data_IF_746562110472
#
_entry.id   IF_746562110472
#
_cell.length_a   1.000
_cell.length_b   1.000
_cell.length_c   1.000
_cell.angle_alpha   90.00
_cell.angle_beta   90.00
_cell.angle_gamma   90.00
#
_symmetry.space_group_name_H-M   'P 1'
#
loop_
_entity.id
_entity.type
_entity.pdbx_description
1 polymer ?
#
# COMPACT_ATOMS: atom_id res chain seq x y z
N UNK A 1 -36.94 -20.15 -43.45
CA UNK A 1 -36.99 -19.80 -41.76
C UNK A 1 -36.55 -18.15 -41.61
N UNK A 2 -37.56 -17.51 -41.12
CA UNK A 2 -38.17 -16.20 -41.29
C UNK A 2 -36.58 -15.29 -40.48
N UNK A 3 -36.48 -14.22 -41.28
CA UNK A 3 -35.55 -13.08 -40.56
C UNK A 3 -35.94 -12.35 -39.84
N UNK A 4 -37.02 -12.38 -39.22
CA UNK A 4 -37.81 -11.81 -38.06
C UNK A 4 -37.48 -12.99 -36.94
N UNK A 5 -38.06 -14.41 -37.42
CA UNK A 5 -37.48 -15.26 -36.59
C UNK A 5 -35.64 -15.02 -35.88
N UNK A 6 -34.86 -15.22 -36.88
CA UNK A 6 -33.33 -14.92 -36.21
C UNK A 6 -33.24 -14.04 -35.61
N UNK A 7 -33.76 -12.46 -35.76
CA UNK A 7 -33.84 -11.63 -35.19
C UNK A 7 -33.98 -11.57 -33.26
N UNK A 8 -35.35 -12.17 -33.63
CA UNK A 8 -35.83 -12.44 -32.00
C UNK A 8 -35.10 -13.20 -31.50
N UNK A 9 -34.21 -13.90 -32.18
CA UNK A 9 -33.19 -14.93 -31.83
C UNK A 9 -32.10 -14.39 -31.22
N UNK A 10 -31.49 -13.21 -31.73
CA UNK A 10 -30.42 -12.53 -31.69
C UNK A 10 -30.48 -11.53 -30.66
N UNK A 11 -31.67 -11.06 -31.02
CA UNK A 11 -32.40 -9.99 -29.55
C UNK A 11 -32.11 -11.14 -28.10
N UNK A 12 -33.23 -12.43 -28.22
CA UNK A 12 -32.98 -12.77 -26.79
C UNK A 12 -31.51 -13.49 -26.36
N UNK A 13 -30.40 -13.73 -27.57
CA UNK A 13 -28.75 -13.77 -27.75
C UNK A 13 -28.46 -12.90 -26.73
N UNK A 14 -29.14 -11.52 -27.02
CA UNK A 14 -28.37 -10.26 -26.61
C UNK A 14 -28.81 -9.91 -25.12
N UNK A 15 -29.89 -10.76 -24.66
CA UNK A 15 -30.68 -10.52 -23.71
C UNK A 15 -30.02 -11.77 -22.38
N UNK A 16 -29.05 -12.67 -23.09
CA UNK A 16 -28.70 -13.91 -22.04
C UNK A 16 -27.12 -13.45 -21.62
N UNK A 17 -26.85 -11.72 -21.66
CA UNK A 17 -25.77 -11.19 -20.99
C UNK A 17 -26.34 -11.00 -19.73
N UNK A 18 -27.26 -11.05 -19.08
CA UNK A 18 -27.60 -10.68 -17.71
C UNK A 18 -26.97 -11.47 -16.71
N UNK A 19 -26.29 -11.18 -16.06
CA UNK A 19 -25.75 -11.73 -14.50
C UNK A 19 -25.44 -13.26 -14.08
N UNK A 20 -24.02 -13.56 -14.31
CA UNK A 20 -23.41 -14.33 -13.50
C UNK A 20 -22.62 -13.21 -12.59
N UNK A 21 -23.45 -12.45 -11.97
CA UNK A 21 -22.53 -12.19 -10.84
C UNK A 21 -21.59 -12.45 -10.13
N UNK A 22 -20.64 -12.25 -9.90
CA UNK A 22 -19.61 -12.94 -9.06
C UNK A 22 -19.97 -14.39 -7.86
N UNK A 23 -19.90 -15.26 -9.04
CA UNK A 23 -20.61 -16.72 -8.61
C UNK A 23 -19.93 -16.63 -7.14
N UNK A 24 -18.73 -16.17 -6.80
CA UNK A 24 -17.55 -16.61 -6.17
C UNK A 24 -17.83 -15.51 -4.33
N UNK A 25 -19.07 -14.73 -5.14
CA UNK A 25 -19.71 -14.07 -4.15
C UNK A 25 -20.64 -14.23 -2.89
N UNK A 26 -21.39 -14.98 -3.84
CA UNK A 26 -22.47 -15.52 -3.14
C UNK A 26 -22.11 -16.38 -2.06
N UNK A 27 -21.19 -17.51 -2.32
CA UNK A 27 -21.08 -18.49 -1.62
C UNK A 27 -19.41 -18.92 -0.85
N UNK A 28 -18.40 -18.09 -1.61
CA UNK A 28 -17.03 -18.12 -1.08
C UNK A 28 -16.39 -17.15 -0.43
N UNK A 29 -16.78 -15.54 -0.62
CA UNK A 29 -16.46 -14.64 0.10
C UNK A 29 -16.99 -14.52 1.45
N UNK A 30 -17.76 -14.97 2.09
CA UNK A 30 -18.18 -14.82 3.60
C UNK A 30 -17.03 -15.79 4.23
N UNK A 31 -17.28 -17.15 3.88
CA UNK A 31 -16.19 -17.93 4.51
C UNK A 31 -14.97 -17.83 4.56
N UNK A 32 -14.17 -17.15 3.48
CA UNK A 32 -13.17 -16.60 3.32
C UNK A 32 -12.62 -15.15 4.37
N UNK A 33 -13.85 -14.12 4.44
CA UNK A 33 -13.62 -13.00 5.50
C UNK A 33 -13.38 -13.43 6.87
N UNK A 34 -14.59 -15.05 7.58
CA UNK A 34 -13.63 -14.77 8.72
C UNK A 34 -12.80 -15.12 8.71
N UNK A 35 -11.90 -16.37 7.99
CA UNK A 35 -10.53 -16.84 8.12
C UNK A 35 -9.76 -15.58 8.29
N UNK A 36 -9.63 -15.19 7.29
CA UNK A 36 -8.51 -13.56 7.30
C UNK A 36 -9.25 -13.12 8.69
N UNK A 37 -10.37 -12.52 8.74
CA UNK A 37 -10.33 -11.84 9.92
C UNK A 37 -9.93 -12.44 11.04
N UNK A 38 -10.05 -13.73 11.43
CA UNK A 38 -9.76 -14.82 13.00
C UNK A 38 -8.07 -14.50 12.69
N UNK A 39 -7.42 -14.88 11.43
CA UNK A 39 -6.18 -14.59 11.30
C UNK A 39 -5.36 -12.98 12.09
N UNK A 40 -6.28 -12.38 11.77
CA UNK A 40 -5.55 -11.18 11.85
C UNK A 40 -5.98 -10.74 13.63
N UNK A 41 -6.95 -10.96 14.09
CA UNK A 41 -7.12 -10.95 15.22
C UNK A 41 -6.03 -11.84 16.03
N UNK A 42 -5.68 -13.18 15.80
CA UNK A 42 -4.71 -14.07 15.92
C UNK A 42 -3.28 -13.73 16.13
N UNK A 43 -2.82 -12.97 15.06
CA UNK A 43 -2.06 -12.66 15.05
C UNK A 43 -0.73 -11.65 16.02
N UNK A 44 -1.68 -10.64 16.39
CA UNK A 44 -0.95 -9.88 17.37
C UNK A 44 -1.41 -10.02 18.98
N UNK A 45 -2.60 -10.68 19.20
CA UNK A 45 -3.57 -10.78 20.54
C UNK A 45 -4.90 -9.42 20.17
N UNK A 46 -5.26 -8.93 20.80
CA UNK A 46 -6.60 -7.93 21.08
C UNK A 46 -5.84 -6.63 20.41
N UNK A 47 -6.86 -6.65 19.31
CA UNK A 47 -6.81 -5.57 18.37
C UNK A 47 -7.03 -3.99 19.31
N UNK A 48 -6.00 -3.22 19.27
CA UNK A 48 -5.80 -1.97 20.28
C UNK A 48 -7.06 -0.97 20.45
N UNK A 49 -7.06 -0.64 21.33
CA UNK A 49 -8.75 0.88 21.39
C UNK A 49 -7.67 1.95 21.39
N UNK A 50 -6.71 2.24 20.71
CA UNK A 50 -6.04 3.32 20.83
C UNK A 50 -6.91 3.92 19.49
N UNK A 51 -6.34 5.78 19.05
CA UNK A 51 -7.57 6.07 17.92
C UNK A 51 -6.71 6.04 16.91
N UNK A 52 -7.26 5.78 15.81
CA UNK A 52 -6.27 5.75 14.68
C UNK A 52 -6.19 7.05 14.38
N UNK A 53 -5.05 7.84 13.54
CA UNK A 53 -5.01 9.82 13.33
C UNK A 53 -5.67 9.94 12.20
N UNK A 54 -5.67 8.43 11.36
CA UNK A 54 -6.27 8.79 10.12
C UNK A 54 -7.83 8.56 9.88
N UNK A 55 -8.75 9.35 9.42
CA UNK A 55 -9.93 9.64 9.42
C UNK A 55 -10.49 8.64 8.63
N UNK A 56 -11.35 7.16 9.03
CA UNK A 56 -11.78 6.19 8.15
C UNK A 56 -12.90 6.82 7.74
N UNK A 57 -12.64 6.34 6.01
CA UNK A 57 -13.56 6.94 4.76
C UNK A 57 -14.70 6.42 4.50
N UNK A 58 -15.96 7.11 5.60
CA UNK A 58 -16.73 6.60 5.75
C UNK A 58 -18.09 6.77 4.60
N UNK A 59 -17.70 8.21 3.95
CA UNK A 59 -18.31 8.82 2.85
C UNK A 59 -18.40 8.16 2.01
N UNK A 60 -16.90 8.03 1.32
CA UNK A 60 -16.31 6.40 0.20
C UNK A 60 -17.57 4.99 0.13
N UNK A 61 -17.05 4.71 1.56
CA UNK A 61 -17.99 3.37 1.59
C UNK A 61 -19.17 3.41 1.71
N UNK A 62 -20.10 4.93 2.27
CA UNK A 62 -21.76 4.70 1.76
C UNK A 62 -21.69 5.22 0.41
N UNK A 63 -20.62 5.49 -0.89
CA UNK A 63 -21.35 5.88 -1.91
C UNK A 63 -20.86 4.21 -2.54
N UNK A 64 -19.98 3.49 -2.23
CA UNK A 64 -19.91 2.37 -2.96
C UNK A 64 -21.13 1.23 -2.67
N UNK A 65 -21.65 1.30 -1.75
CA UNK A 65 -22.77 0.77 -0.97
C UNK A 65 -23.69 0.82 -1.89
N UNK A 66 -24.17 1.85 -2.27
CA UNK A 66 -25.17 2.44 -3.40
C UNK A 66 -24.56 2.38 -5.05
N UNK A 67 -23.61 1.74 -5.43
CA UNK A 67 -22.85 2.18 -6.59
C UNK A 67 -22.95 1.13 -7.78
N UNK A 68 -23.09 0.72 -9.00
CA UNK A 68 -23.26 -0.23 -9.39
C UNK A 68 -22.86 -1.57 -9.30
N UNK A 69 -22.78 -2.89 -9.69
CA UNK A 69 -22.21 -4.26 -8.90
C UNK A 69 -20.92 -4.18 -9.54
N UNK A 70 -20.54 -3.90 -10.78
CA UNK A 70 -19.16 -3.69 -11.22
C UNK A 70 -18.28 -3.15 -10.23
N UNK A 71 -19.21 -1.78 -10.25
CA UNK A 71 -17.77 -0.89 -8.96
C UNK A 71 -17.84 -1.62 -7.54
N UNK A 72 -18.91 -2.23 -7.11
CA UNK A 72 -18.16 -2.80 -5.94
C UNK A 72 -17.73 -3.73 -5.98
N UNK A 73 -17.25 -4.60 -6.85
CA UNK A 73 -16.82 -6.11 -6.85
C UNK A 73 -15.79 -5.50 -7.42
N UNK A 74 -15.15 -4.56 -7.93
CA UNK A 74 -13.60 -3.82 -8.29
C UNK A 74 -13.31 -2.78 -7.10
N UNK A 75 -14.31 -2.60 -6.20
CA UNK A 75 -13.75 -1.73 -4.95
C UNK A 75 -13.31 -2.77 -4.01
N UNK A 76 -13.99 -3.85 -3.98
CA UNK A 76 -13.53 -5.40 -3.04
C UNK A 76 -12.52 -5.47 -3.72
N UNK A 77 -12.00 -5.46 -4.86
CA UNK A 77 -10.87 -6.17 -5.31
C UNK A 77 -9.11 -5.34 -5.11
N UNK A 78 -9.66 -4.46 -5.34
CA UNK A 78 -8.66 -3.42 -5.17
C UNK A 78 -8.28 -3.23 -3.65
N UNK A 79 -9.88 -2.73 -2.89
CA UNK A 79 -9.37 -2.67 -1.59
C UNK A 79 -8.07 -3.32 -0.80
N UNK A 80 -8.86 -4.99 -0.83
CA UNK A 80 -8.06 -6.41 -0.74
C UNK A 80 -6.80 -6.20 -1.02
N UNK A 81 -6.11 -5.76 -2.37
CA UNK A 81 -5.22 -6.04 -2.94
C UNK A 81 -4.41 -4.78 -2.14
N UNK A 82 -4.84 -3.52 -2.07
CA UNK A 82 -4.35 -2.65 -1.23
C UNK A 82 -3.69 -2.96 0.28
N UNK A 83 -4.51 -3.46 1.33
CA UNK A 83 -4.18 -4.50 2.12
C UNK A 83 -3.19 -5.48 2.29
N UNK A 84 -3.41 -6.39 1.28
CA UNK A 84 -2.24 -7.77 1.07
C UNK A 84 -0.63 -6.66 0.79
N UNK A 85 -0.67 -5.65 0.28
CA UNK A 85 0.40 -4.71 -0.41
C UNK A 85 0.83 -3.86 0.89
N UNK A 86 0.40 -3.36 2.24
CA UNK A 86 0.50 -3.03 3.33
C UNK A 86 1.26 -3.95 4.16
N UNK A 87 0.36 -5.23 3.86
CA UNK A 87 1.25 -6.16 5.29
C UNK A 87 2.29 -6.65 5.04
N UNK A 88 2.77 -6.62 2.88
CA UNK A 88 3.96 -7.11 2.57
C UNK A 88 5.28 -6.20 3.33
N UNK A 89 4.87 -5.12 3.83
CA UNK A 89 6.09 -4.21 4.33
C UNK A 89 6.74 -4.97 5.70
N UNK A 90 8.01 -4.05 5.92
CA UNK A 90 8.09 -3.93 6.93
C UNK A 90 7.70 -4.51 8.56
N UNK A 91 7.36 -6.08 9.40
CA UNK A 91 6.80 -5.93 10.22
C UNK A 91 8.04 -6.69 11.54
N UNK A 92 9.13 -6.20 11.22
CA UNK A 92 9.98 -6.81 12.05
C UNK A 92 10.00 -5.93 13.51
N UNK A 93 9.06 -4.73 13.36
CA UNK A 93 9.01 -3.90 15.04
C UNK A 93 7.40 -4.46 15.92
N UNK A 94 7.28 -5.79 15.04
CA UNK A 94 5.97 -6.40 15.58
C UNK A 94 6.39 -7.51 16.62
N UNK A 95 5.48 -8.19 17.34
CA UNK A 95 5.49 -9.42 18.37
C UNK A 95 4.38 -10.49 17.23
N UNK A 96 4.35 -9.92 16.20
CA UNK A 96 3.08 -11.04 15.79
C UNK A 96 3.67 -12.16 15.47
N UNK A 97 2.37 -13.28 15.90
CA UNK A 97 2.65 -14.73 14.89
C UNK A 97 2.79 -14.76 14.06
N UNK A 98 5.04 -14.88 12.86
CA UNK A 98 4.49 -14.24 11.84
C UNK A 98 3.96 -16.34 11.16
N UNK A 99 3.83 -17.17 11.62
CA UNK A 99 2.48 -18.17 10.72
C UNK A 99 1.39 -17.55 10.93
N UNK A 100 0.85 -16.80 11.45
CA UNK A 100 -0.57 -16.38 11.17
C UNK A 100 -0.59 -15.19 10.33
N UNK A 101 0.39 -14.00 10.40
CA UNK A 101 0.65 -13.76 9.18
C UNK A 101 1.18 -13.97 7.77
N UNK A 102 1.44 -15.12 7.37
CA UNK A 102 1.59 -15.66 6.41
C UNK A 102 0.51 -16.48 5.46
N UNK A 103 -0.28 -16.92 6.64
CA UNK A 103 -2.02 -17.49 6.67
C UNK A 103 -2.29 -16.62 6.37
N UNK A 104 -2.82 -15.27 6.77
CA UNK A 104 -3.54 -14.08 6.54
C UNK A 104 -3.13 -13.41 4.69
N UNK A 105 -2.34 -13.29 4.67
CA UNK A 105 -1.65 -12.89 3.36
C UNK A 105 -1.98 -13.89 2.20
N UNK A 106 -1.85 -15.54 2.50
CA UNK A 106 -2.28 -16.35 1.41
C UNK A 106 -4.27 -16.41 1.76
N UNK A 107 -4.81 -16.24 2.53
CA UNK A 107 -6.31 -16.12 2.41
C UNK A 107 -6.75 -15.12 1.78
N UNK A 108 -6.11 -13.26 2.04
CA UNK A 108 -6.33 -12.14 1.17
C UNK A 108 -5.93 -12.63 -0.30
N UNK A 109 -4.85 -13.32 -0.50
CA UNK A 109 -4.26 -13.28 -1.78
C UNK A 109 -4.96 -14.67 -2.77
N UNK A 110 -6.03 -15.41 -1.83
CA UNK A 110 -6.94 -16.51 -2.10
C UNK A 110 -8.11 -15.48 -2.50
N UNK A 111 -8.60 -14.77 -1.84
CA UNK A 111 -9.34 -13.86 -1.78
C UNK A 111 -9.83 -12.51 -3.00
N UNK A 112 -8.53 -12.41 -3.11
CA UNK A 112 -8.10 -11.32 -4.69
C UNK A 112 -8.29 -11.92 -5.56
N UNK A 113 -7.41 -13.34 -5.54
CA UNK A 113 -7.43 -14.13 -6.74
C UNK A 113 -9.10 -14.21 -7.68
N UNK A 114 -9.85 -15.07 -6.37
CA UNK A 114 -11.30 -15.50 -7.30
C UNK A 114 -11.98 -14.11 -7.28
N UNK A 115 -11.63 -12.60 -6.97
CA UNK A 115 -12.40 -11.45 -7.00
C UNK A 115 -11.74 -11.11 -8.27
N UNK A 116 -10.50 -11.00 -8.86
CA UNK A 116 -10.09 -10.69 -10.20
C UNK A 116 -10.27 -11.48 -11.41
N UNK A 117 -10.92 -12.85 -11.25
CA UNK A 117 -11.65 -13.44 -12.36
C UNK A 117 -12.69 -12.70 -12.20
N UNK A 118 -13.80 -12.23 -11.73
CA UNK A 118 -14.78 -11.74 -11.93
C UNK A 118 -14.84 -9.95 -12.47
N UNK A 119 -13.53 -9.35 -12.31
CA UNK A 119 -13.52 -8.18 -12.47
C UNK A 119 -12.72 -8.19 -13.62
N UNK A 120 -12.25 -9.56 -14.26
CA UNK A 120 -11.61 -9.76 -15.15
C UNK A 120 -12.18 -9.75 -17.07
N UNK A 121 -13.42 -9.31 -16.46
CA UNK A 121 -14.68 -9.33 -17.82
C UNK A 121 -14.60 -8.02 -18.21
N UNK A 122 -14.26 -6.76 -17.01
CA UNK A 122 -14.39 -5.57 -17.46
C UNK A 122 -12.84 -4.53 -17.10
N UNK A 123 -11.65 -5.31 -17.03
CA UNK A 123 -10.68 -4.19 -16.68
C UNK A 123 -9.33 -5.41 -17.34
N UNK A 124 -8.93 -4.74 -18.68
CA UNK A 124 -7.50 -4.78 -19.58
C UNK A 124 -6.71 -4.03 -18.66
N UNK A 125 -5.58 -4.57 -17.70
CA UNK A 125 -4.89 -3.21 -17.02
C UNK A 125 -4.89 -2.76 -16.14
N UNK A 126 -4.88 -3.04 -15.19
CA UNK A 126 -4.14 -2.62 -13.72
C UNK A 126 -3.12 -3.06 -13.18
N UNK A 127 -2.32 -2.28 -13.81
CA UNK A 127 -0.96 -2.78 -12.50
C UNK A 127 -0.75 -1.17 -11.66
N UNK A 128 -1.34 -1.85 -10.27
CA UNK A 128 -1.00 -0.39 -9.35
C UNK A 128 -0.51 -1.69 -8.54
N UNK A 129 1.09 -1.47 -8.15
CA UNK A 129 2.00 -2.29 -7.52
C UNK A 129 2.22 -1.26 -6.72
N UNK A 130 1.86 -1.43 -5.22
CA UNK A 130 2.64 -0.81 -4.28
C UNK A 130 3.16 -1.61 -3.27
N UNK A 131 3.61 -2.57 -3.81
CA UNK A 131 4.53 -3.39 -3.01
C UNK A 131 5.23 -2.75 -1.43
N UNK A 132 4.82 -2.67 -0.68
CA UNK A 132 5.45 -2.68 0.74
C UNK A 132 6.99 -2.92 0.57
N UNK A 133 8.12 -1.62 0.13
CA UNK A 133 9.41 -1.82 -0.05
C UNK A 133 10.24 -1.92 -1.06
N UNK A 134 9.60 -2.22 -1.97
CA UNK A 134 10.00 -2.24 -3.78
C UNK A 134 10.50 -0.90 -3.89
N UNK A 135 10.03 -0.31 -3.26
CA UNK A 135 10.20 1.37 -3.89
C UNK A 135 12.25 1.64 -3.54
N UNK A 136 12.70 0.64 -2.58
CA UNK A 136 14.03 0.91 -2.31
C UNK A 136 14.72 -0.23 -3.56
N UNK A 137 14.01 -1.32 -4.61
CA UNK A 137 15.05 -2.10 -5.55
C UNK A 137 15.13 -1.22 -6.91
N UNK A 138 14.11 -0.23 -6.65
CA UNK A 138 13.77 0.68 -8.18
C UNK A 138 13.90 2.44 -8.07
N UNK A 139 13.22 2.69 -6.80
CA UNK A 139 13.02 3.76 -6.63
C UNK A 139 14.72 4.61 -5.87
N UNK A 140 14.96 4.08 -4.66
CA UNK A 140 16.02 4.55 -3.58
C UNK A 140 17.11 5.04 -4.80
N UNK A 141 17.86 4.37 -5.80
CA UNK A 141 19.25 4.65 -6.52
C UNK A 141 18.73 6.11 -7.41
N UNK A 142 17.64 6.11 -8.30
CA UNK A 142 17.38 7.39 -8.99
C UNK A 142 17.49 8.66 -8.00
N UNK A 143 16.42 8.49 -7.03
CA UNK A 143 16.48 9.89 -6.07
C UNK A 143 18.25 9.99 -5.59
N UNK A 144 18.69 8.69 -4.81
CA UNK A 144 19.72 8.79 -4.76
C UNK A 144 21.12 9.71 -5.51
N UNK A 145 21.36 9.35 -6.87
CA UNK A 145 22.12 9.79 -7.62
C UNK A 145 21.11 11.59 -7.84
N UNK A 146 20.03 12.01 -7.99
CA UNK A 146 19.66 13.26 -8.06
C UNK A 146 20.20 14.11 -7.01
N UNK A 147 19.52 13.50 -6.07
CA UNK A 147 20.19 14.81 -4.41
C UNK A 147 22.14 14.61 -4.98
N UNK A 148 22.69 13.72 -5.15
CA UNK A 148 23.76 13.99 -5.07
C UNK A 148 24.33 14.93 -6.37
N UNK A 149 23.42 14.71 -7.55
CA UNK A 149 23.86 15.37 -8.45
C UNK A 149 23.77 17.55 -8.52
N UNK A 150 22.39 17.66 -7.82
CA UNK A 150 22.22 18.64 -6.96
C UNK A 150 23.31 19.35 -5.81
N UNK A 151 24.01 17.88 -5.05
CA UNK A 151 24.60 18.89 -3.92
C UNK A 151 25.79 18.36 -5.00
N UNK A 152 26.23 18.25 -5.92
CA UNK A 152 28.24 18.44 -6.77
C UNK A 152 27.69 19.71 -7.67
N UNK A 153 26.87 20.01 -7.90
CA UNK A 153 26.37 21.24 -8.86
C UNK A 153 25.94 23.09 -7.99
N UNK A 154 25.62 22.77 -6.46
CA UNK A 154 25.32 23.49 -5.74
C UNK A 154 26.04 24.89 -5.78
N UNK A 155 27.25 24.13 -4.83
CA UNK A 155 28.57 25.25 -4.49
C UNK A 155 29.72 24.81 -4.77
N UNK A 156 29.56 24.27 -6.58
CA UNK A 156 31.34 24.05 -6.73
C UNK A 156 31.88 22.64 -5.98
N UNK A 157 33.42 22.80 -6.85
CA UNK A 157 34.28 21.60 -5.69
C UNK A 157 33.71 21.61 -4.13
N UNK A 158 33.41 20.28 -3.82
CA UNK A 158 33.70 20.09 -2.16
C UNK A 158 35.04 20.24 -2.27
N UNK A 159 34.97 21.03 -0.43
CA UNK A 159 36.57 20.73 -0.16
C UNK A 159 37.22 19.56 0.43
N UNK A 160 38.45 19.31 0.19
CA UNK A 160 39.60 18.14 0.31
C UNK A 160 39.85 18.70 1.98
N UNK A 161 39.07 19.83 2.88
CA UNK A 161 39.54 20.23 4.26
C UNK A 161 39.22 19.05 4.90
N UNK A 162 39.95 18.97 6.62
CA UNK A 162 39.68 17.68 6.86
C UNK A 162 38.81 18.19 8.10
N UNK A 163 37.29 17.77 7.92
CA UNK A 163 36.45 17.83 8.51
C UNK A 163 36.77 17.40 10.38
N UNK A 164 36.34 18.50 11.75
CA UNK A 164 36.72 18.73 12.73
C UNK A 164 36.26 16.98 13.38
N UNK A 165 34.79 16.61 12.54
CA UNK A 165 34.55 15.88 13.12
C UNK A 165 34.39 14.05 12.28
N UNK A 166 34.83 13.15 13.15
CA UNK A 166 35.22 11.69 12.76
C UNK A 166 33.66 11.51 11.96
N UNK A 167 33.88 10.92 10.79
CA UNK A 167 32.80 9.96 9.93
C UNK A 167 32.40 8.65 10.63
N UNK A 168 31.10 8.28 11.34
CA UNK A 168 30.84 7.19 11.83
C UNK A 168 31.05 5.86 11.17
N UNK A 169 32.28 5.27 10.66
CA UNK A 169 32.32 4.39 9.95
C UNK A 169 32.54 2.99 10.21
N UNK A 170 32.65 2.96 11.84
CA UNK A 170 32.09 1.78 12.43
C UNK A 170 30.89 1.57 12.37
N UNK A 171 29.47 2.37 12.54
CA UNK A 171 28.15 2.33 12.08
C UNK A 171 27.84 1.88 11.34
N UNK A 172 28.57 2.46 10.02
CA UNK A 172 28.24 1.90 8.43
C UNK A 172 28.72 0.63 8.36
N UNK A 173 29.77 0.32 9.04
CA UNK A 173 29.77 -0.99 9.17
C UNK A 173 29.14 -2.08 10.34
N UNK A 174 28.95 -1.97 10.71
CA UNK A 174 27.72 -2.94 11.60
C UNK A 174 26.30 -2.55 10.64
N UNK A 175 25.91 -1.25 10.15
CA UNK A 175 24.48 -1.20 9.55
C UNK A 175 24.36 -2.03 8.65
N UNK A 176 25.55 -2.96 7.81
CA UNK A 176 25.84 -3.39 6.47
C UNK A 176 25.33 -5.11 6.87
N UNK A 177 25.23 -5.25 8.24
CA UNK A 177 25.01 -6.71 8.47
C UNK A 177 23.77 -6.82 9.27
N UNK A 178 23.45 -5.78 9.65
CA UNK A 178 21.76 -5.67 9.82
C UNK A 178 20.71 -6.23 9.55
N UNK A 179 19.93 -6.12 10.41
CA UNK A 179 18.36 -6.37 9.53
C UNK A 179 18.13 -5.17 8.79
N UNK A 180 17.02 -5.73 7.58
CA UNK A 180 16.20 -5.10 6.51
C UNK A 180 15.92 -3.87 7.38
N UNK A 181 14.89 -4.15 8.96
CA UNK A 181 14.66 -2.99 9.40
C UNK A 181 15.35 -1.86 9.75
N UNK A 182 16.31 -2.40 10.18
CA UNK A 182 17.42 -1.45 10.82
C UNK A 182 17.99 -0.82 9.73
N UNK A 183 18.64 -1.24 8.23
CA UNK A 183 19.28 -0.82 7.13
C UNK A 183 18.04 0.07 7.11
N UNK A 184 16.68 0.12 7.09
CA UNK A 184 15.28 0.96 6.56
C UNK A 184 15.61 2.06 7.89
N UNK A 185 15.50 2.13 8.73
CA UNK A 185 15.44 2.54 9.76
C UNK A 185 16.87 3.70 9.60
N UNK A 186 17.84 3.43 9.28
CA UNK A 186 19.40 3.92 9.13
C UNK A 186 19.44 4.94 7.95
N UNK A 187 18.97 4.12 6.90
CA UNK A 187 18.96 5.24 5.84
C UNK A 187 17.86 6.62 6.19
N UNK A 188 16.43 6.30 6.63
CA UNK A 188 15.37 7.09 7.22
C UNK A 188 16.20 8.20 8.05
N UNK A 189 16.76 7.87 9.18
CA UNK A 189 17.38 8.84 9.85
C UNK A 189 18.84 9.46 9.62
N UNK A 190 19.77 9.02 8.73
CA UNK A 190 20.62 9.39 7.75
C UNK A 190 20.45 10.76 7.28
N UNK A 191 19.19 10.26 6.02
CA UNK A 191 18.79 11.31 5.40
C UNK A 191 17.86 12.70 6.20
N UNK A 192 17.36 12.26 7.06
CA UNK A 192 16.70 13.15 8.11
C UNK A 192 17.67 14.62 8.62
N UNK A 193 18.92 13.62 9.28
CA UNK A 193 20.23 14.56 9.81
C UNK A 193 20.88 15.05 8.81
N UNK A 194 21.09 15.02 7.14
CA UNK A 194 21.10 15.57 6.01
C UNK A 194 20.54 17.08 6.57
N UNK A 195 19.35 16.83 5.99
CA UNK A 195 18.08 17.82 5.70
C UNK A 195 17.79 18.75 6.85
N UNK A 196 18.19 18.34 8.23
CA UNK A 196 18.80 19.31 9.49
C UNK A 196 19.73 19.92 8.85
N UNK A 197 21.02 19.63 8.85
CA UNK A 197 22.18 20.36 8.50
C UNK A 197 22.11 21.43 7.43
N UNK A 198 21.19 21.05 6.68
CA UNK A 198 21.04 22.16 5.49
C UNK A 198 20.00 23.09 5.78
N UNK A 199 19.07 23.10 7.13
CA UNK A 199 17.89 23.89 7.58
C UNK A 199 18.35 24.69 8.40
N UNK A 200 19.62 25.40 8.54
CA UNK A 200 20.66 26.54 8.87
C UNK A 200 20.63 27.58 7.98
N UNK A 201 21.11 28.79 9.54
CA UNK A 201 21.83 29.92 8.78
C UNK A 201 22.59 29.59 7.49
N UNK A 202 22.63 29.87 6.22
CA UNK A 202 23.37 29.50 4.79
C UNK A 202 23.77 30.81 4.24
N UNK A 203 23.76 31.86 4.85
CA UNK A 203 23.73 33.71 3.93
C UNK A 203 25.39 33.58 4.18
N UNK A 204 26.04 32.73 4.64
CA UNK A 204 27.65 32.13 4.58
C UNK A 204 28.00 31.92 3.63
N UNK A 205 27.68 31.33 2.50
CA UNK A 205 27.93 30.30 1.39
C UNK A 205 27.28 31.04 0.36
N UNK A 206 27.98 30.94 -1.26
CA UNK A 206 27.47 31.53 -2.08
C UNK A 206 26.88 30.20 -2.70
N UNK A 207 26.27 29.48 -2.36
CA UNK A 207 25.68 27.93 -3.17
C UNK A 207 24.18 28.02 -3.79
N UNK A 208 23.98 28.23 -5.20
CA UNK A 208 22.83 28.40 -6.04
C UNK A 208 21.66 28.11 -5.27
N UNK A 209 20.57 29.07 -4.92
CA UNK A 209 19.52 28.79 -3.51
C UNK A 209 18.50 28.11 -4.55
N UNK A 210 18.69 27.98 -6.15
CA UNK A 210 16.99 27.09 -6.28
C UNK A 210 17.99 25.33 -6.31
N UNK A 211 19.23 25.32 -6.87
CA UNK A 211 19.62 23.79 -6.53
C UNK A 211 19.92 23.46 -5.45
N UNK A 212 19.87 24.15 -4.15
CA UNK A 212 19.55 24.05 -2.50
C UNK A 212 18.16 23.85 -2.51
N UNK A 213 17.06 24.68 -2.72
CA UNK A 213 15.83 24.21 -2.59
C UNK A 213 15.31 23.11 -3.45
N UNK A 214 15.71 22.47 -4.26
CA UNK A 214 15.61 21.42 -4.97
C UNK A 214 16.07 20.22 -4.19
N UNK A 215 17.33 20.46 -3.88
CA UNK A 215 18.12 19.38 -3.27
C UNK A 215 17.56 19.10 -2.11
N UNK A 216 17.03 19.80 -1.37
CA UNK A 216 15.90 19.28 0.23
C UNK A 216 14.32 18.75 -0.11
N UNK A 217 14.28 19.33 -1.57
CA UNK A 217 12.95 18.50 -1.97
C UNK A 217 13.14 17.19 -1.69
N UNK A 218 14.13 17.10 -3.21
CA UNK A 218 14.34 15.30 -3.10
C UNK A 218 14.51 14.73 -2.51
N UNK A 219 15.54 15.49 -1.33
CA UNK A 219 15.87 14.65 0.38
C UNK A 219 14.94 14.10 0.84
N UNK A 220 13.76 15.33 1.27
CA UNK A 220 12.35 15.47 1.61
C UNK A 220 11.11 14.16 1.32
N UNK A 221 11.50 14.18 -0.22
CA UNK A 221 10.86 13.01 -0.93
C UNK A 221 11.45 11.57 -0.93
N UNK A 222 12.80 11.59 -0.86
CA UNK A 222 13.11 10.29 -0.26
C UNK A 222 12.82 9.97 1.08
N UNK A 223 12.65 10.76 2.22
CA UNK A 223 12.82 10.65 3.53
C UNK A 223 11.37 10.22 3.95
N UNK A 224 10.47 10.66 3.13
CA UNK A 224 9.22 9.91 3.07
C UNK A 224 8.27 8.41 2.71
N UNK A 225 9.63 8.65 1.32
CA UNK A 225 9.36 7.03 1.10
C UNK A 225 9.95 6.14 1.75
N UNK A 226 11.00 6.36 2.85
CA UNK A 226 11.82 5.49 3.36
C UNK A 226 10.55 5.50 4.84
N UNK A 227 10.05 6.56 5.30
CA UNK A 227 8.84 6.42 6.20
C UNK A 227 8.20 5.42 6.27
N UNK A 228 7.38 5.87 4.76
CA UNK A 228 6.58 4.33 4.98
C UNK A 228 7.15 2.67 4.67
N UNK A 229 7.92 2.81 5.07
CA UNK A 229 8.80 1.46 5.78
C UNK A 229 9.44 1.43 7.00
N UNK A 230 9.24 2.71 7.28
CA UNK A 230 9.66 2.25 8.63
C UNK A 230 8.41 2.62 9.79
N UNK A 231 7.74 2.02 10.14
CA UNK A 231 6.48 1.73 10.80
C UNK A 231 7.01 1.13 12.53
N UNK A 232 6.80 1.95 13.27
CA UNK A 232 6.87 1.22 14.59
C UNK A 232 6.01 0.41 15.40
N UNK A 233 6.00 -0.73 16.46
CA UNK A 233 4.78 -1.28 16.87
C UNK A 233 3.62 -1.44 17.01
N UNK A 234 3.74 0.66 17.40
CA UNK A 234 2.32 1.05 17.51
C UNK A 234 1.77 1.60 16.41
N UNK A 235 2.94 1.71 15.20
CA UNK A 235 1.83 2.35 14.37
C UNK A 235 1.84 0.88 13.58
N UNK A 236 2.30 -0.04 13.40
CA UNK A 236 1.93 -1.23 13.20
C UNK A 236 0.45 -1.66 13.54
N UNK A 237 0.45 -1.82 14.60
CA UNK A 237 -1.21 -2.28 15.52
C UNK A 237 -2.25 -1.37 14.97
N UNK A 238 -2.28 0.40 14.87
CA UNK A 238 -3.19 1.06 14.19
C UNK A 238 -3.60 0.94 13.15
N UNK A 239 -2.25 0.81 12.15
CA UNK A 239 -2.39 -0.32 10.75
C UNK A 239 -3.38 -1.47 10.81
N UNK A 240 -2.86 -2.43 11.69
CA UNK A 240 -3.89 -3.67 12.12
C UNK A 240 -5.00 -3.34 11.95
N UNK A 241 -5.73 -2.69 13.29
CA UNK A 241 -7.03 -1.89 13.31
C UNK A 241 -7.75 -1.29 11.83
N UNK A 242 -6.98 -0.48 11.23
CA UNK A 242 -7.92 0.02 10.79
C UNK A 242 -7.83 -1.09 9.26
N UNK A 243 -7.19 -1.76 8.74
CA UNK A 243 -7.40 -3.03 8.49
C UNK A 243 -8.69 -3.84 8.53
N UNK A 244 -8.57 -3.62 9.87
CA UNK A 244 -9.77 -4.73 10.80
C UNK A 244 -10.91 -4.01 10.16
N UNK A 245 -11.30 -3.02 10.19
CA UNK A 245 -12.36 -2.03 10.03
C UNK A 245 -12.67 -1.99 8.50
N UNK A 246 -11.72 -1.68 7.91
CA UNK A 246 -11.83 -2.24 6.23
C UNK A 246 -12.26 -3.06 5.90
N UNK A 247 -11.69 -4.53 6.11
CA UNK A 247 -11.96 -5.65 5.98
C UNK A 247 -13.72 -5.76 6.14
N UNK A 248 -14.16 -5.59 7.78
CA UNK A 248 -15.48 -5.81 8.26
C UNK A 248 -16.37 -4.91 7.25
N UNK A 249 -15.80 -3.50 6.68
CA UNK A 249 -16.91 -3.14 5.47
C UNK A 249 -17.06 -3.79 4.29
N UNK A 250 -15.96 -4.54 3.93
CA UNK A 250 -16.03 -4.82 2.62
C UNK A 250 -17.00 -6.11 2.46
N UNK A 251 -17.06 -6.74 3.81
CA UNK A 251 -17.93 -7.84 4.21
C UNK A 251 -19.36 -7.15 4.12
N UNK A 252 -19.25 -6.41 4.73
CA UNK A 252 -20.96 -5.29 4.23
C UNK A 252 -20.98 -5.44 2.80
N UNK A 253 -20.47 -4.63 1.95
CA UNK A 253 -20.41 -4.78 0.73
C UNK A 253 -20.79 -5.96 -0.03
N UNK A 254 -20.18 -6.87 0.24
CA UNK A 254 -20.41 -8.24 -0.40
C UNK A 254 -21.74 -8.61 0.02
N UNK A 255 -22.15 -8.49 1.20
CA UNK A 255 -23.34 -8.71 1.43
C UNK A 255 -24.45 -7.96 0.61
N UNK A 256 -24.36 -6.84 0.65
CA UNK A 256 -25.29 -5.92 -0.05
C UNK A 256 -25.39 -6.16 -1.38
N UNK A 257 -24.03 -6.52 -2.30
CA UNK A 257 -23.93 -7.08 -3.32
C UNK A 257 -24.82 -9.21 -3.81
N UNK A 258 -24.72 -9.51 -2.43
CA UNK A 258 -25.50 -11.01 -2.20
C UNK A 258 -27.04 -10.75 -2.40
N UNK A 259 -27.15 -9.78 -1.58
CA UNK A 259 -28.56 -9.25 -1.68
C UNK A 259 -29.14 -9.08 -2.78
N UNK A 260 -28.57 -8.04 -4.09
CA UNK A 260 -28.53 -7.51 -5.31
C UNK A 260 -29.09 -9.00 -5.85
N UNK A 261 -28.20 -10.06 -6.11
CA UNK A 261 -28.30 -11.09 -6.76
C UNK A 261 -29.33 -11.49 -6.97
N UNK A 262 -29.84 -11.86 -5.49
CA UNK A 262 -31.21 -12.97 -5.15
C UNK A 262 -32.32 -12.18 -5.32
N UNK A 263 -32.22 -11.16 -6.00
CA UNK A 263 -33.51 -9.85 -6.28
C UNK A 263 -33.78 -10.10 -7.90
N UNK A 264 -32.99 -10.56 -8.64
CA UNK A 264 -32.56 -10.87 -9.90
C UNK A 264 -33.33 -11.98 -10.74
N UNK A 265 -32.95 -13.39 -9.46
CA UNK A 265 -33.20 -14.95 -9.59
C UNK A 265 -34.86 -14.51 -8.85
#
# INVERSE_FOLDING_TARGET
MDARILYLFIILCSVQNVCNGCDWIQHGFGPVSREYLSLLSDMGGDITNAKVPVPFPDVLYGRIRTAQMGDKITFLYESINQIIQLFNGNLDAVTWKRLKLEQFLTVLDRQSRELQKCVSSYIKGVQNVCNGCDWIQHGFGPVSREYLSLLSDMGGDITNAKVPVPFPDVLYGRIRTAQMGDKITFLYESINQIIKLFNGNLDAVTWKRLKLEHFLTVLDRQSRELQKCNYDSHSWELIRKAADRHLKRLDLISASIKAQMNKVN
#
